data_IF_086650800343
#
_entry.id   IF_086650800343
#
_cell.length_a   1.000
_cell.length_b   1.000
_cell.length_c   1.000
_cell.angle_alpha   90.00
_cell.angle_beta   90.00
_cell.angle_gamma   90.00
#
_symmetry.space_group_name_H-M   'P 1'
#
loop_
_entity.id
_entity.type
_entity.pdbx_description
1 polymer ?
#
# COMPACT_ATOMS: atom_id res chain seq x y z
N UNK A 1 -38.50 -17.90 -0.93
CA UNK A 1 -37.86 -17.71 -2.68
C UNK A 1 -37.65 -16.35 -3.18
N UNK A 2 -36.66 -15.47 -2.11
CA UNK A 2 -36.16 -14.39 -2.43
C UNK A 2 -34.87 -14.42 -3.32
N UNK A 3 -34.84 -14.08 -4.63
CA UNK A 3 -34.00 -13.70 -5.59
C UNK A 3 -33.10 -12.48 -5.09
N UNK A 4 -32.03 -12.43 -4.89
CA UNK A 4 -31.22 -11.27 -4.31
C UNK A 4 -29.97 -11.19 -5.31
N UNK A 5 -30.78 -10.58 -6.18
CA UNK A 5 -29.67 -9.60 -7.15
C UNK A 5 -28.54 -8.53 -6.67
N UNK A 6 -27.46 -9.08 -7.18
CA UNK A 6 -26.32 -8.56 -6.73
C UNK A 6 -26.13 -7.63 -7.83
N UNK A 7 -26.25 -6.05 -8.00
CA UNK A 7 -25.96 -5.35 -8.89
C UNK A 7 -24.41 -4.94 -8.31
N UNK A 8 -23.60 -5.06 -9.08
CA UNK A 8 -21.86 -4.78 -9.30
C UNK A 8 -22.73 -3.33 -10.07
N UNK A 9 -22.45 -2.46 -9.37
CA UNK A 9 -22.59 -1.32 -10.38
C UNK A 9 -21.80 -0.44 -10.85
N UNK A 10 -22.33 -0.87 -12.31
CA UNK A 10 -21.35 -0.35 -13.69
C UNK A 10 -22.11 0.92 -14.08
N UNK A 11 -21.28 2.07 -13.50
CA UNK A 11 -22.21 3.66 -13.38
C UNK A 11 -21.69 3.78 -15.47
N UNK A 12 -22.57 3.23 -15.96
CA UNK A 12 -22.18 3.64 -17.40
C UNK A 12 -23.22 5.48 -17.67
N UNK A 13 -22.72 6.34 -17.61
CA UNK A 13 -23.07 7.75 -17.80
C UNK A 13 -23.37 7.40 -18.99
N UNK A 14 -24.90 7.53 -19.27
CA UNK A 14 -25.42 8.16 -20.49
C UNK A 14 -25.27 10.04 -20.77
N UNK A 15 -24.92 10.33 -21.44
CA UNK A 15 -24.46 11.92 -21.61
C UNK A 15 -26.13 12.41 -22.26
N UNK A 16 -26.80 12.64 -21.09
CA UNK A 16 -28.41 13.50 -21.92
C UNK A 16 -27.21 15.33 -22.22
N UNK A 17 -26.75 15.70 -23.48
CA UNK A 17 -26.57 17.16 -23.64
C UNK A 17 -27.87 18.32 -23.31
N UNK A 18 -27.71 18.85 -21.83
CA UNK A 18 -27.91 20.27 -21.96
C UNK A 18 -27.52 21.27 -21.72
N UNK A 19 -27.16 22.22 -23.20
CA UNK A 19 -26.32 23.26 -22.91
C UNK A 19 -26.81 24.40 -22.32
N UNK A 20 -26.29 24.67 -21.13
CA UNK A 20 -26.39 26.31 -20.40
C UNK A 20 -25.05 26.36 -20.16
N UNK A 21 -24.68 27.51 -20.79
CA UNK A 21 -23.39 28.20 -20.87
C UNK A 21 -22.92 28.50 -19.31
N UNK A 22 -21.97 27.85 -18.33
CA UNK A 22 -21.42 27.88 -17.63
C UNK A 22 -20.51 28.93 -17.18
N UNK A 23 -19.84 29.54 -17.12
CA UNK A 23 -18.16 29.90 -17.79
C UNK A 23 -17.92 30.39 -16.08
N UNK A 24 -16.60 28.89 -16.66
CA UNK A 24 -16.30 29.00 -15.14
C UNK A 24 -15.09 30.03 -14.97
N UNK A 25 -14.84 30.74 -13.78
CA UNK A 25 -13.97 31.36 -13.34
C UNK A 25 -12.81 30.57 -12.87
N UNK A 26 -12.04 30.47 -13.65
CA UNK A 26 -10.65 29.90 -13.61
C UNK A 26 -9.51 30.37 -12.29
N UNK A 27 -10.22 29.71 -11.07
CA UNK A 27 -9.52 29.71 -9.97
C UNK A 27 -8.38 28.78 -10.36
N UNK A 28 -6.81 29.90 -10.46
CA UNK A 28 -5.46 29.20 -10.93
C UNK A 28 -5.11 28.65 -9.51
N UNK A 29 -5.51 27.25 -9.52
CA UNK A 29 -4.84 26.24 -8.45
C UNK A 29 -3.46 25.84 -8.82
N UNK A 30 -2.69 26.72 -8.37
CA UNK A 30 -1.41 26.79 -8.26
C UNK A 30 -1.12 24.91 -8.27
N UNK A 31 -0.67 24.42 -9.38
CA UNK A 31 -0.14 23.17 -9.53
C UNK A 31 1.01 22.75 -8.02
N UNK A 32 0.94 22.32 -6.81
CA UNK A 32 2.05 22.22 -6.41
C UNK A 32 2.40 21.34 -6.76
N UNK A 33 3.91 21.34 -7.56
CA UNK A 33 4.72 20.73 -8.57
C UNK A 33 4.73 19.95 -7.63
N UNK A 34 5.54 18.76 -8.64
CA UNK A 34 5.98 17.03 -7.98
C UNK A 34 6.32 17.00 -6.09
N UNK A 35 5.89 16.46 -5.81
CA UNK A 35 6.78 16.91 -4.31
C UNK A 35 8.22 16.40 -4.27
N UNK A 36 8.92 17.29 -3.83
CA UNK A 36 9.70 16.50 -3.42
C UNK A 36 10.26 15.52 -2.76
N UNK A 37 10.91 13.98 -2.84
CA UNK A 37 10.22 12.57 -2.97
C UNK A 37 11.71 13.68 -0.67
N UNK A 38 10.78 13.60 0.17
CA UNK A 38 11.18 14.06 1.59
C UNK A 38 12.04 12.59 1.81
N UNK A 39 12.87 12.32 2.15
CA UNK A 39 13.53 11.06 2.41
C UNK A 39 12.70 10.94 3.78
N UNK A 40 12.62 9.32 4.34
CA UNK A 40 11.75 9.19 5.36
C UNK A 40 12.92 9.48 6.82
N UNK A 41 12.41 10.59 7.67
CA UNK A 41 13.26 10.67 9.02
C UNK A 41 13.10 9.48 10.22
N UNK A 42 14.91 8.93 10.48
CA UNK A 42 14.17 8.13 11.39
C UNK A 42 15.08 8.55 12.96
N UNK A 43 14.13 8.45 13.65
CA UNK A 43 14.43 8.72 14.87
C UNK A 43 14.22 7.16 16.40
N UNK A 44 15.43 7.11 16.29
CA UNK A 44 15.63 6.09 17.43
C UNK A 44 15.03 6.54 18.75
N UNK A 45 14.29 5.53 19.35
CA UNK A 45 13.81 5.72 20.73
C UNK A 45 14.31 5.07 22.13
N UNK A 46 15.12 3.55 21.26
CA UNK A 46 15.70 3.13 22.82
C UNK A 46 16.78 2.03 21.53
N UNK A 47 18.32 1.84 22.23
CA UNK A 47 19.10 1.27 21.16
C UNK A 47 18.78 -0.28 21.67
N UNK A 48 18.41 -0.75 22.55
CA UNK A 48 18.05 -1.49 23.40
C UNK A 48 19.27 -2.38 23.98
N UNK A 49 18.81 -3.83 24.20
CA UNK A 49 19.78 -4.64 25.14
C UNK A 49 21.39 -5.22 24.77
N UNK A 50 22.52 -4.77 25.18
CA UNK A 50 24.07 -5.50 24.83
C UNK A 50 23.75 -6.55 24.45
N UNK A 51 24.72 -7.75 23.50
CA UNK A 51 25.35 -6.79 22.45
C UNK A 51 24.55 -5.82 21.44
N UNK A 52 24.98 -4.91 20.95
CA UNK A 52 24.57 -4.03 20.06
C UNK A 52 25.44 -4.17 18.26
N UNK A 53 24.66 -4.21 17.26
CA UNK A 53 25.31 -4.06 16.04
C UNK A 53 24.82 -3.03 15.08
N UNK A 54 25.69 -2.67 14.15
CA UNK A 54 24.73 -1.89 12.67
C UNK A 54 24.50 -2.93 12.13
N UNK A 55 23.03 -2.69 11.65
CA UNK A 55 22.37 -3.23 10.36
C UNK A 55 22.72 -2.87 9.12
N UNK A 56 23.17 -3.58 8.32
CA UNK A 56 23.37 -3.43 6.72
C UNK A 56 22.56 -4.49 5.93
N UNK A 57 22.00 -3.96 4.81
CA UNK A 57 21.77 -4.63 3.52
C UNK A 57 22.83 -5.34 2.79
N UNK A 58 23.45 -6.46 2.56
CA UNK A 58 24.15 -7.35 2.08
C UNK A 58 24.03 -7.87 0.83
N UNK A 59 22.81 -7.53 0.06
CA UNK A 59 22.55 -8.51 -1.35
C UNK A 59 23.41 -8.40 -2.11
N UNK A 60 23.46 -9.73 -2.59
CA UNK A 60 25.17 -10.08 -3.51
C UNK A 60 24.38 -9.72 -5.19
N UNK A 61 25.02 -9.06 -5.84
CA UNK A 61 25.21 -8.98 -7.37
C UNK A 61 24.21 -9.96 -7.65
N UNK A 62 23.27 -10.02 -8.74
CA UNK A 62 22.77 -10.89 -9.56
C UNK A 62 21.35 -11.56 -8.66
N UNK A 63 21.17 -11.30 -7.53
CA UNK A 63 20.49 -11.81 -6.32
C UNK A 63 18.98 -11.86 -7.41
N UNK A 64 18.06 -12.51 -7.03
CA UNK A 64 16.59 -12.93 -7.84
C UNK A 64 15.90 -13.27 -6.48
N UNK A 65 14.49 -13.24 -5.99
CA UNK A 65 13.82 -13.46 -5.10
C UNK A 65 12.46 -13.55 -6.20
N UNK A 66 11.81 -14.45 -5.78
CA UNK A 66 10.57 -14.70 -5.72
C UNK A 66 9.65 -14.34 -4.60
N UNK A 67 8.72 -13.77 -4.49
CA UNK A 67 7.86 -12.98 -3.26
C UNK A 67 6.71 -13.44 -3.39
N UNK A 68 5.70 -14.25 -2.49
CA UNK A 68 4.54 -14.75 -2.65
C UNK A 68 3.60 -13.36 -1.72
N UNK A 69 2.54 -12.78 -2.38
CA UNK A 69 2.08 -11.56 -1.37
C UNK A 69 0.28 -12.39 -1.44
N UNK A 70 0.04 -12.63 0.05
CA UNK A 70 -1.35 -13.02 -0.04
C UNK A 70 -2.01 -11.47 0.85
N UNK A 71 -3.11 -11.23 0.50
CA UNK A 71 -4.26 -9.95 0.77
C UNK A 71 -5.81 -10.58 0.82
N UNK A 72 -6.02 -10.32 2.11
CA UNK A 72 -7.51 -10.55 2.56
C UNK A 72 -8.23 -8.75 2.60
N UNK A 73 -9.28 -8.25 2.02
CA UNK A 73 -10.22 -7.27 2.33
C UNK A 73 -11.22 -7.46 2.91
N UNK A 74 -11.53 -6.79 3.76
CA UNK A 74 -12.99 -6.39 3.85
C UNK A 74 -13.66 -5.24 4.05
N UNK A 75 -14.61 -5.00 3.70
CA UNK A 75 -15.12 -3.21 3.25
C UNK A 75 -16.20 -3.16 3.53
N UNK A 76 -16.33 -1.75 4.84
CA UNK A 76 -17.54 -1.75 4.85
C UNK A 76 -17.96 -0.22 4.44
N UNK A 77 -19.41 -0.03 3.63
CA UNK A 77 -19.50 1.71 3.17
C UNK A 77 -20.87 1.84 3.81
N UNK A 78 -20.61 3.12 4.52
CA UNK A 78 -22.27 3.95 5.40
C UNK A 78 -22.37 5.00 4.88
N UNK A 79 -23.27 5.43 3.87
CA UNK A 79 -24.07 6.54 3.54
C UNK A 79 -26.02 6.89 3.90
N UNK A 80 -25.58 7.69 4.83
CA UNK A 80 -27.09 8.03 4.98
C UNK A 80 -28.03 7.52 5.33
N UNK A 81 -27.00 6.43 6.66
CA UNK A 81 -27.72 5.65 7.76
C UNK A 81 -28.00 3.91 6.58
N UNK A 82 -27.69 4.08 5.44
CA UNK A 82 -28.02 2.67 4.40
C UNK A 82 -26.27 2.28 4.44
N UNK A 83 -26.02 1.07 4.93
CA UNK A 83 -24.59 0.79 4.56
C UNK A 83 -24.92 -0.87 3.83
N UNK A 84 -23.59 -0.87 3.13
CA UNK A 84 -23.21 -2.00 2.25
C UNK A 84 -21.90 -2.44 2.77
N UNK A 85 -21.73 -3.94 2.80
CA UNK A 85 -20.82 -4.62 2.94
C UNK A 85 -19.72 -5.31 1.41
N UNK A 86 -18.65 -5.48 1.52
CA UNK A 86 -17.93 -5.90 0.50
C UNK A 86 -16.99 -6.74 0.99
N UNK A 87 -16.67 -7.84 0.51
CA UNK A 87 -15.55 -8.46 1.03
C UNK A 87 -14.42 -8.66 -0.64
N UNK A 88 -13.51 -8.87 -0.84
CA UNK A 88 -12.78 -9.49 -1.59
C UNK A 88 -12.06 -10.54 -1.55
N UNK A 89 -12.27 -11.84 -2.17
CA UNK A 89 -11.99 -13.04 -1.60
C UNK A 89 -10.47 -12.68 -1.78
N UNK A 90 -9.42 -13.61 -0.47
CA UNK A 90 -8.40 -13.84 -0.72
C UNK A 90 -7.63 -14.15 -1.71
N UNK A 91 -6.81 -13.12 -2.00
CA UNK A 91 -6.06 -13.36 -3.23
C UNK A 91 -4.15 -13.74 -3.13
N UNK A 92 -3.54 -14.19 -3.95
CA UNK A 92 -2.15 -14.48 -4.15
C UNK A 92 -1.14 -13.77 -5.20
N UNK A 93 -0.44 -12.79 -5.22
CA UNK A 93 0.20 -12.15 -5.87
C UNK A 93 1.87 -12.89 -6.30
N UNK A 94 1.80 -13.51 -7.36
CA UNK A 94 3.44 -14.20 -6.79
C UNK A 94 4.09 -12.29 -7.80
N UNK A 95 5.17 -11.76 -6.90
CA UNK A 95 6.33 -10.83 -7.45
C UNK A 95 7.82 -11.33 -7.47
N UNK A 96 8.07 -11.25 -8.74
CA UNK A 96 9.73 -11.64 -9.05
C UNK A 96 10.34 -10.14 -8.80
N UNK A 97 11.48 -10.36 -8.28
CA UNK A 97 12.39 -9.11 -7.77
C UNK A 97 14.25 -9.48 -8.43
N UNK A 98 14.62 -8.83 -8.84
CA UNK A 98 15.66 -9.36 -9.18
C UNK A 98 16.14 -9.33 -10.77
N UNK A 99 17.52 -9.52 -11.66
CA UNK A 99 18.52 -9.57 -11.03
C UNK A 99 18.84 -8.33 -10.10
N UNK A 100 19.88 -8.38 -9.39
CA UNK A 100 20.25 -7.06 -8.09
C UNK A 100 21.61 -6.59 -9.11
N UNK A 101 21.80 -5.03 -9.16
CA UNK A 101 22.80 -4.44 -9.49
C UNK A 101 23.13 -3.36 -8.83
N UNK A 102 24.40 -3.09 -8.27
CA UNK A 102 24.27 -1.91 -7.90
C UNK A 102 24.71 -0.40 -8.93
N UNK A 103 23.91 0.90 -8.07
CA UNK A 103 24.20 1.66 -8.72
C UNK A 103 25.58 2.32 -8.40
N UNK A 104 26.03 3.55 -9.53
CA UNK A 104 27.43 4.23 -9.18
C UNK A 104 27.18 5.16 -8.02
N UNK A 105 25.69 5.44 -7.60
CA UNK A 105 25.83 6.46 -6.51
C UNK A 105 26.11 5.17 -4.87
N UNK A 106 26.35 3.60 -5.04
CA UNK A 106 26.23 2.97 -4.21
C UNK A 106 25.02 2.32 -4.06
N UNK A 107 24.26 2.53 -4.31
CA UNK A 107 22.06 1.97 -4.27
C UNK A 107 22.34 0.76 -4.54
N UNK A 108 21.37 -0.09 -4.61
CA UNK A 108 21.12 -1.67 -4.68
C UNK A 108 19.75 -1.30 -5.87
N UNK A 109 20.00 -1.46 -7.01
CA UNK A 109 18.79 -1.77 -7.53
C UNK A 109 18.30 -3.23 -7.83
N UNK A 110 16.97 -3.44 -8.24
CA UNK A 110 16.45 -4.69 -8.33
C UNK A 110 14.91 -4.08 -8.91
N UNK A 111 15.09 -5.38 -10.28
CA UNK A 111 13.67 -4.46 -11.03
C UNK A 111 12.50 -5.50 -10.22
N UNK A 112 11.40 -5.20 -10.78
CA UNK A 112 10.36 -6.14 -9.39
C UNK A 112 9.25 -6.05 -10.56
N UNK A 113 8.30 -6.98 -10.90
CA UNK A 113 7.39 -7.36 -11.50
C UNK A 113 6.23 -8.75 -11.08
N UNK A 114 4.80 -8.17 -11.07
CA UNK A 114 3.92 -8.98 -10.88
C UNK A 114 4.10 -10.35 -11.89
N UNK A 115 3.77 -11.07 -11.42
CA UNK A 115 3.78 -12.12 -12.60
C UNK A 115 2.69 -13.13 -12.44
N UNK A 116 1.80 -13.51 -11.28
CA UNK A 116 1.03 -14.65 -11.46
C UNK A 116 -0.14 -13.90 -10.31
N UNK A 117 -0.72 -13.86 -10.62
CA UNK A 117 -1.97 -14.04 -9.23
C UNK A 117 -3.03 -15.11 -9.39
N UNK A 118 -3.91 -15.60 -8.53
CA UNK A 118 -4.51 -16.87 -8.00
C UNK A 118 -5.27 -16.14 -6.58
N UNK A 119 -6.38 -16.75 -7.19
CA UNK A 119 -7.35 -16.38 -5.71
C UNK A 119 -6.82 -17.99 -4.89
N UNK A 120 -7.03 -17.48 -3.74
CA UNK A 120 -6.92 -18.39 -3.09
C UNK A 120 -7.93 -19.56 -2.71
N UNK A 121 -8.00 -20.63 -1.95
CA UNK A 121 -8.68 -21.79 -1.72
C UNK A 121 -9.84 -21.43 -1.40
N UNK A 122 -10.46 -20.60 -0.75
CA UNK A 122 -11.45 -19.95 0.16
C UNK A 122 -12.74 -19.40 -0.92
N UNK A 123 -11.79 -18.98 -2.23
CA UNK A 123 -12.86 -18.33 -3.21
C UNK A 123 -13.21 -19.61 -3.90
N UNK A 124 -13.37 -20.88 -3.98
CA UNK A 124 -14.15 -22.00 -4.51
C UNK A 124 -15.00 -22.34 -3.95
N UNK A 125 -15.88 -21.51 -3.08
CA UNK A 125 -17.50 -21.01 -2.49
C UNK A 125 -18.11 -19.88 -3.84
N UNK A 126 -17.11 -19.50 -5.01
CA UNK A 126 -17.54 -18.61 -5.62
C UNK A 126 -18.20 -19.03 -6.91
N UNK A 127 -19.06 -18.63 -7.34
CA UNK A 127 -19.62 -19.27 -8.91
C UNK A 127 -18.45 -19.47 -9.80
N UNK A 128 -18.52 -19.93 -11.10
CA UNK A 128 -17.48 -19.48 -11.79
C UNK A 128 -17.52 -18.24 -12.62
N UNK A 129 -19.04 -17.77 -12.68
CA UNK A 129 -19.17 -16.56 -13.42
C UNK A 129 -18.48 -14.96 -12.25
N UNK A 130 -18.68 -15.42 -11.06
CA UNK A 130 -17.69 -14.07 -9.85
C UNK A 130 -16.16 -14.60 -10.06
N UNK A 131 -16.01 -15.86 -10.31
CA UNK A 131 -14.43 -15.95 -9.95
C UNK A 131 -14.01 -15.34 -11.50
N UNK A 132 -14.50 -15.75 -12.29
CA UNK A 132 -13.54 -14.80 -13.77
C UNK A 132 -14.04 -13.28 -13.75
N UNK A 133 -14.89 -12.55 -13.34
CA UNK A 133 -15.64 -11.20 -13.48
C UNK A 133 -14.06 -10.74 -11.54
N UNK A 134 -13.87 -11.15 -11.16
CA UNK A 134 -12.76 -11.10 -9.96
C UNK A 134 -11.33 -11.02 -10.45
N UNK A 135 -10.35 -12.74 -11.71
CA UNK A 135 -9.74 -12.45 -12.16
C UNK A 135 -9.62 -11.20 -13.17
N UNK A 136 -10.79 -11.48 -13.90
CA UNK A 136 -10.57 -10.17 -14.90
C UNK A 136 -10.65 -8.70 -13.94
N UNK A 137 -10.72 -8.48 -12.80
CA UNK A 137 -10.57 -6.60 -12.10
C UNK A 137 -9.36 -7.04 -11.67
N UNK A 138 -8.53 -8.10 -11.53
CA UNK A 138 -6.73 -8.07 -11.25
C UNK A 138 -6.03 -7.98 -12.04
N UNK A 139 -6.24 -8.85 -13.28
CA UNK A 139 -5.32 -8.76 -14.59
C UNK A 139 -4.65 -7.79 -14.76
N UNK A 140 -5.23 -6.28 -14.75
CA UNK A 140 -4.31 -5.01 -14.84
C UNK A 140 -2.89 -5.12 -14.07
N UNK A 141 -3.07 -6.29 -12.91
CA UNK A 141 -2.02 -6.15 -12.21
C UNK A 141 -0.55 -6.63 -12.49
N UNK A 142 -0.48 -7.58 -13.49
CA UNK A 142 0.19 -8.53 -14.46
C UNK A 142 1.16 -7.61 -15.25
N UNK A 143 0.30 -6.68 -15.60
CA UNK A 143 1.11 -5.13 -16.29
C UNK A 143 1.85 -4.98 -15.40
N UNK A 144 1.50 -4.68 -14.24
CA UNK A 144 2.64 -3.94 -13.47
C UNK A 144 4.23 -4.25 -13.41
N UNK A 145 5.04 -3.33 -13.64
CA UNK A 145 6.41 -3.68 -13.39
C UNK A 145 7.59 -2.53 -13.04
N UNK A 146 8.37 -2.85 -12.82
CA UNK A 146 9.45 -1.90 -12.69
C UNK A 146 10.98 -1.98 -11.93
N UNK A 147 11.54 -0.93 -11.13
CA UNK A 147 12.42 -1.13 -10.43
C UNK A 147 11.87 -0.48 -8.90
N UNK A 148 12.87 -0.52 -7.69
CA UNK A 148 13.36 -0.35 -6.68
C UNK A 148 14.76 0.20 -6.49
N UNK A 149 15.05 0.77 -5.92
CA UNK A 149 16.20 1.36 -5.26
C UNK A 149 16.18 1.75 -4.40
N UNK A 150 17.43 1.10 -3.14
CA UNK A 150 17.50 1.45 -1.92
C UNK A 150 19.31 1.53 -1.42
N UNK A 151 19.31 2.10 -0.46
CA UNK A 151 20.71 2.43 0.21
C UNK A 151 20.94 0.96 0.90
N UNK A 152 22.13 0.62 1.61
CA UNK A 152 22.23 0.01 2.23
C UNK A 152 21.45 -0.26 3.89
N UNK A 153 20.93 0.83 4.46
CA UNK A 153 19.97 0.45 5.56
C UNK A 153 19.02 0.38 5.15
N UNK A 154 18.46 0.33 3.70
CA UNK A 154 17.00 0.19 3.51
C UNK A 154 16.12 1.05 3.14
N UNK A 155 16.53 2.03 3.13
CA UNK A 155 16.07 3.20 2.72
C UNK A 155 15.70 3.14 1.58
N UNK A 156 14.65 3.50 0.70
CA UNK A 156 14.23 3.09 -0.41
C UNK A 156 14.53 4.65 -1.16
N UNK A 157 15.35 5.36 -2.43
CA UNK A 157 15.90 6.28 -3.05
C UNK A 157 14.88 6.57 -3.92
N UNK A 158 14.79 5.60 -5.07
CA UNK A 158 13.76 5.70 -6.11
C UNK A 158 13.10 4.69 -6.35
N UNK A 159 12.20 4.56 -7.17
CA UNK A 159 11.60 3.12 -7.33
C UNK A 159 10.32 4.14 -8.50
N UNK A 160 10.15 3.22 -9.73
CA UNK A 160 9.39 3.99 -10.82
C UNK A 160 8.78 2.30 -11.10
N UNK A 161 7.41 2.49 -11.52
CA UNK A 161 6.43 1.63 -11.93
C UNK A 161 5.55 2.10 -13.47
N UNK A 162 5.96 0.63 -14.23
CA UNK A 162 4.78 0.78 -15.13
C UNK A 162 3.17 0.29 -15.04
N UNK A 163 2.58 0.64 -15.81
CA UNK A 163 1.11 -0.14 -16.38
C UNK A 163 0.06 0.28 -14.94
N UNK A 164 0.67 1.05 -13.97
CA UNK A 164 0.03 1.02 -13.24
C UNK A 164 -1.75 2.09 -13.86
N UNK A 165 -1.49 3.20 -14.76
CA UNK A 165 -2.44 3.67 -15.48
C UNK A 165 -3.73 2.40 -15.63
N UNK A 166 -3.37 1.26 -15.90
CA UNK A 166 -4.38 0.68 -16.42
C UNK A 166 -4.73 0.00 -14.83
N UNK A 167 -4.26 0.01 -13.90
CA UNK A 167 -4.84 -0.52 -12.58
C UNK A 167 -6.06 0.29 -11.63
N UNK A 168 -7.05 -0.29 -12.09
CA UNK A 168 -8.45 0.29 -11.37
C UNK A 168 -8.09 0.68 -9.95
N UNK A 169 -8.69 2.70 -9.73
CA UNK A 169 -8.15 3.36 -8.56
C UNK A 169 -8.46 2.45 -7.01
N UNK A 170 -8.93 1.86 -7.11
CA UNK A 170 -9.34 0.65 -5.73
C UNK A 170 -8.59 -0.32 -6.04
N UNK A 171 -7.94 -1.15 -6.47
CA UNK A 171 -6.81 -1.73 -6.35
C UNK A 171 -5.04 -1.07 -6.32
N UNK A 172 -5.09 0.44 -7.09
CA UNK A 172 -3.85 1.30 -6.87
C UNK A 172 -3.79 1.37 -5.50
N UNK A 173 -5.39 1.59 -4.89
CA UNK A 173 -5.03 1.86 -3.13
C UNK A 173 -4.30 0.19 -2.15
N UNK A 174 -4.27 -0.83 -3.13
CA UNK A 174 -4.22 -1.65 -2.52
C UNK A 174 -2.50 -1.92 -2.98
N UNK A 175 -2.30 -1.84 -4.19
CA UNK A 175 -0.77 -1.54 -4.55
C UNK A 175 0.24 -0.69 -3.77
N UNK A 176 -0.65 0.41 -3.44
CA UNK A 176 0.34 1.31 -2.41
C UNK A 176 0.70 0.66 -1.10
N UNK A 177 -0.35 -0.41 -0.41
CA UNK A 177 -0.17 -0.95 0.56
C UNK A 177 1.15 -2.01 0.45
N UNK A 178 1.01 -3.03 -0.86
CA UNK A 178 1.52 -3.90 -0.86
C UNK A 178 3.28 -3.08 -1.26
N UNK A 179 3.00 -2.15 -2.05
CA UNK A 179 4.64 -1.34 -1.82
C UNK A 179 4.66 -1.17 -0.69
N UNK A 180 4.58 -0.79 -0.02
CA UNK A 180 4.87 -0.20 1.27
C UNK A 180 5.00 -1.41 2.30
N UNK A 181 4.25 -2.82 1.77
CA UNK A 181 5.22 -3.95 2.40
C UNK A 181 6.39 -4.36 1.75
N UNK A 182 6.46 -4.44 0.43
CA UNK A 182 7.49 -4.23 -0.42
C UNK A 182 8.98 -4.05 -0.08
N UNK A 183 8.78 -2.97 0.88
CA UNK A 183 10.28 -1.56 1.30
C UNK A 183 10.76 -2.65 2.36
N UNK A 184 11.74 -2.53 1.94
CA UNK A 184 13.01 -3.43 2.86
C UNK A 184 12.46 -2.69 4.17
N UNK A 185 12.65 -2.93 5.28
CA UNK A 185 12.84 -2.10 6.75
C UNK A 185 13.95 -1.15 6.68
N UNK A 186 14.15 0.12 7.02
CA UNK A 186 14.90 0.92 7.21
C UNK A 186 15.54 1.24 8.22
N UNK A 187 16.70 0.60 8.74
CA UNK A 187 17.49 0.20 9.93
C UNK A 187 18.21 1.63 10.13
N UNK A 188 18.34 2.53 11.55
CA UNK A 188 19.06 3.57 11.47
C UNK A 188 20.59 3.12 11.37
N UNK A 189 21.11 4.43 11.04
CA UNK A 189 22.92 4.20 11.19
C UNK A 189 23.73 3.76 12.66
N UNK A 190 23.09 3.83 13.70
CA UNK A 190 23.52 3.78 15.00
C UNK A 190 23.40 2.01 15.24
N UNK A 191 24.15 1.06 16.38
CA UNK A 191 24.11 -0.37 16.63
C UNK A 191 22.66 0.13 17.17
N UNK A 192 22.28 -1.05 17.09
CA UNK A 192 20.92 -1.89 17.80
C UNK A 192 21.02 -2.98 18.52
N UNK A 193 20.57 -3.25 19.48
CA UNK A 193 20.66 -4.70 20.18
C UNK A 193 19.06 -5.14 20.27
N UNK A 194 18.35 -6.26 21.10
CA UNK A 194 17.46 -6.81 21.28
C UNK A 194 16.06 -5.96 21.93
N UNK A 195 15.06 -5.50 22.04
CA UNK A 195 14.24 -4.61 22.49
C UNK A 195 14.54 -3.37 21.71
N UNK A 196 15.67 -2.44 20.81
CA UNK A 196 15.86 -1.95 20.25
C UNK A 196 13.98 -1.01 19.53
N UNK A 197 13.88 0.16 19.62
CA UNK A 197 12.82 0.71 19.01
C UNK A 197 13.26 2.01 18.36
N UNK A 198 12.72 2.14 16.99
CA UNK A 198 12.79 3.36 16.15
C UNK A 198 11.76 3.66 15.38
N UNK A 199 11.29 4.97 15.20
CA UNK A 199 10.10 5.52 14.33
C UNK A 199 10.72 5.64 12.79
N UNK A 200 10.08 5.49 12.17
CA UNK A 200 10.27 6.04 10.58
C UNK A 200 9.42 6.89 10.16
N UNK A 201 9.07 8.25 10.07
CA UNK A 201 8.42 9.29 9.38
C UNK A 201 8.84 9.43 8.03
N UNK A 202 7.37 9.18 7.24
CA UNK A 202 7.33 9.68 5.97
C UNK A 202 6.31 10.04 5.71
N UNK A 203 5.81 11.25 4.40
CA UNK A 203 4.49 11.34 3.82
C UNK A 203 4.48 10.24 2.54
N UNK A 204 3.54 9.77 2.37
CA UNK A 204 3.02 8.91 1.22
C UNK A 204 2.26 9.06 0.28
N UNK A 205 1.57 9.15 -0.49
CA UNK A 205 0.70 9.19 -1.11
C UNK A 205 -0.28 7.83 -1.72
N UNK A 206 -1.64 8.00 -1.56
CA UNK A 206 -2.03 7.39 -1.51
C UNK A 206 -3.42 7.40 -2.31
N UNK A 207 -3.73 6.86 -3.44
CA UNK A 207 -5.33 7.41 -4.43
C UNK A 207 -5.49 8.61 -4.28
N UNK A 208 -4.85 9.23 -4.78
CA UNK A 208 -3.85 10.70 -5.19
C UNK A 208 -4.51 11.72 -4.21
N UNK A 209 -4.11 10.96 -2.57
CA UNK A 209 -4.19 11.73 -1.54
C UNK A 209 -2.99 11.67 -0.47
N UNK A 210 -2.49 12.90 0.06
CA UNK A 210 -1.13 12.79 1.14
C UNK A 210 -1.40 12.29 2.21
N UNK A 211 -0.89 10.66 2.72
CA UNK A 211 -1.07 10.70 4.42
C UNK A 211 0.19 10.90 4.73
N UNK A 212 0.39 11.22 6.09
CA UNK A 212 1.53 11.11 7.06
C UNK A 212 1.50 9.56 8.01
N UNK A 213 2.78 9.20 7.49
CA UNK A 213 2.98 7.47 8.18
C UNK A 213 3.86 7.79 9.06
N UNK A 214 3.82 7.09 10.29
CA UNK A 214 4.47 6.86 11.24
C UNK A 214 5.02 5.17 11.94
N UNK A 215 6.02 4.80 11.22
CA UNK A 215 5.84 3.16 11.86
C UNK A 215 7.32 3.26 12.81
N UNK A 216 6.91 2.44 13.82
CA UNK A 216 7.48 1.61 14.86
C UNK A 216 7.90 0.61 14.90
N UNK A 217 9.45 0.01 14.67
CA UNK A 217 9.95 -0.94 14.61
C UNK A 217 10.51 -1.23 16.35
N UNK A 218 10.27 -2.80 16.68
CA UNK A 218 10.83 -3.19 17.68
C UNK A 218 11.41 -4.21 17.41
N UNK A 219 12.62 -4.69 18.13
CA UNK A 219 13.41 -5.64 17.84
C UNK A 219 12.98 -6.71 18.93
N UNK A 220 12.54 -8.00 18.20
CA UNK A 220 12.40 -9.09 18.97
C UNK A 220 13.16 -9.91 19.31
N UNK A 221 14.38 -10.39 17.83
CA UNK A 221 15.00 -11.03 17.98
C UNK A 221 16.53 -11.06 16.79
N UNK A 222 17.46 -11.23 17.00
CA UNK A 222 18.94 -11.19 16.16
C UNK A 222 19.40 -12.22 15.98
N UNK A 223 19.04 -12.85 15.15
CA UNK A 223 20.26 -13.88 14.23
C UNK A 223 21.61 -13.32 13.07
N UNK A 224 22.08 -14.05 12.61
CA UNK A 224 23.03 -14.14 11.78
C UNK A 224 22.73 -12.71 11.01
N UNK A 225 22.15 -12.94 10.16
CA UNK A 225 21.49 -12.39 8.87
C UNK A 225 20.07 -12.22 8.82
N UNK A 226 19.70 -11.98 10.17
CA UNK A 226 18.03 -11.69 10.20
C UNK A 226 17.94 -11.07 11.27
N UNK A 227 16.86 -10.35 11.32
CA UNK A 227 16.06 -9.61 12.28
C UNK A 227 14.65 -9.70 12.81
N UNK A 228 14.22 -10.44 13.72
CA UNK A 228 12.49 -10.22 14.15
C UNK A 228 11.67 -9.28 14.40
N UNK A 229 10.89 -8.46 14.28
CA UNK A 229 10.55 -7.44 14.03
C UNK A 229 9.15 -7.47 14.87
N UNK A 230 8.55 -6.62 15.70
CA UNK A 230 7.16 -6.40 15.80
C UNK A 230 6.90 -4.87 14.92
N UNK A 231 6.20 -4.51 14.33
CA UNK A 231 5.52 -3.32 13.57
C UNK A 231 4.35 -2.75 13.91
N UNK A 232 4.67 -1.68 14.40
CA UNK A 232 3.44 -0.95 14.45
C UNK A 232 2.89 0.64 13.31
N UNK A 233 1.99 0.83 13.03
CA UNK A 233 2.45 1.84 12.21
C UNK A 233 0.95 2.89 12.37
N UNK A 234 1.18 3.96 12.38
CA UNK A 234 -0.43 4.95 12.48
C UNK A 234 -0.10 5.93 10.85
N UNK A 235 -1.54 5.75 10.44
CA UNK A 235 -1.37 6.86 9.31
C UNK A 235 -2.05 7.89 8.98
N UNK A 236 -2.32 9.11 9.09
CA UNK A 236 -3.11 9.75 8.98
C UNK A 236 -3.27 11.01 7.59
N UNK A 237 -4.63 11.40 7.31
CA UNK A 237 -4.37 12.53 6.62
C UNK A 237 -5.53 14.06 6.88
N UNK A 238 -4.54 15.04 6.56
CA UNK A 238 -5.34 16.49 6.56
C UNK A 238 -6.61 16.11 6.20
N UNK A 239 -7.60 17.23 6.19
CA UNK A 239 -8.84 17.22 4.94
C UNK A 239 -7.61 17.76 3.83
N UNK A 240 -8.23 17.19 2.51
CA UNK A 240 -7.52 17.57 1.19
C UNK A 240 -8.92 17.00 0.09
N UNK A 241 -8.71 17.98 -1.09
CA UNK A 241 -9.31 17.50 -2.41
C UNK A 241 -8.62 16.00 -3.20
N UNK A 242 -9.68 15.12 -3.09
CA UNK A 242 -9.37 14.50 -3.98
C UNK A 242 -10.82 14.41 -5.22
N UNK A 243 -10.19 12.98 -6.01
CA UNK A 243 -11.18 12.72 -7.22
C UNK A 243 -12.70 12.73 -6.65
N UNK A 244 -12.60 11.47 -6.13
CA UNK A 244 -14.01 11.13 -5.30
C UNK A 244 -14.57 12.70 -4.80
N UNK A 245 -14.23 13.47 -4.25
CA UNK A 245 -14.98 14.35 -3.60
C UNK A 245 -13.71 15.17 -2.43
N UNK A 246 -13.86 15.60 -1.11
CA UNK A 246 -13.88 15.94 -0.45
C UNK A 246 -12.95 14.97 0.66
N UNK A 247 -11.89 14.61 1.04
CA UNK A 247 -11.46 14.18 2.12
C UNK A 247 -12.06 14.42 3.33
N UNK A 248 -12.65 14.39 4.46
CA UNK A 248 -12.57 15.23 5.82
C UNK A 248 -11.83 14.56 6.84
N UNK A 249 -11.79 12.90 6.93
CA UNK A 249 -10.35 12.32 7.52
C UNK A 249 -10.17 10.89 7.07
N UNK A 250 -8.77 10.67 7.23
CA UNK A 250 -8.33 9.31 7.24
C UNK A 250 -7.38 8.85 8.77
N UNK A 251 -8.03 7.88 8.97
CA UNK A 251 -7.00 7.52 9.93
C UNK A 251 -6.40 5.76 9.43
N UNK A 252 -5.56 5.44 9.72
CA UNK A 252 -5.07 3.87 9.61
C UNK A 252 -4.12 3.10 10.78
N UNK A 253 -4.34 2.23 10.96
CA UNK A 253 -3.63 1.80 12.47
C UNK A 253 -3.10 0.19 11.58
N UNK A 254 -1.95 -0.36 11.73
CA UNK A 254 -1.20 -1.22 11.15
C UNK A 254 -0.20 -1.78 12.55
N UNK A 255 -0.63 -3.17 12.48
CA UNK A 255 -0.18 -3.91 13.66
C UNK A 255 0.66 -5.18 12.76
N UNK A 256 1.58 -5.82 13.23
CA UNK A 256 2.35 -7.15 12.58
C UNK A 256 3.79 -7.11 13.20
N UNK A 257 3.82 -8.41 12.53
CA UNK A 257 5.35 -8.96 12.71
C UNK A 257 6.21 -8.92 11.15
N UNK A 258 7.81 -8.90 11.40
CA UNK A 258 8.68 -9.28 10.25
C UNK A 258 9.68 -9.89 10.71
N UNK A 259 10.72 -10.48 9.59
CA UNK A 259 11.73 -10.72 9.60
C UNK A 259 12.46 -10.62 8.83
N UNK A 260 13.22 -9.63 8.99
CA UNK A 260 14.47 -8.79 7.96
C UNK A 260 15.50 -9.66 7.42
N UNK A 261 15.74 -9.80 6.45
CA UNK A 261 16.89 -10.61 6.00
C UNK A 261 17.92 -9.60 5.40
N UNK A 262 18.88 -9.50 5.92
CA UNK A 262 20.34 -8.35 5.25
C UNK A 262 20.91 -8.82 4.10
N UNK A 263 20.54 -10.37 3.59
CA UNK A 263 21.36 -10.49 2.40
C UNK A 263 20.00 -10.83 1.12
N UNK A 264 18.77 -10.11 1.39
CA UNK A 264 17.72 -10.38 0.73
C UNK A 264 17.09 -8.66 0.46
N UNK A 265 16.25 -8.75 -0.44
CA UNK A 265 15.34 -7.11 -0.60
C UNK A 265 14.08 -7.28 0.24
N UNK A 266 13.71 -8.78 0.49
CA UNK A 266 12.55 -8.19 1.29
C UNK A 266 12.49 -8.94 2.71
N UNK A 267 11.17 -8.26 3.57
CA UNK A 267 11.27 -9.08 4.82
C UNK A 267 10.08 -9.82 4.63
N UNK A 268 10.37 -11.03 5.30
CA UNK A 268 8.76 -11.87 5.50
C UNK A 268 7.96 -11.02 6.35
N UNK A 269 6.81 -11.13 6.25
CA UNK A 269 5.85 -10.06 6.95
C UNK A 269 4.41 -10.41 6.97
N UNK A 270 3.72 -10.42 8.22
CA UNK A 270 2.40 -10.74 8.23
C UNK A 270 2.26 -8.86 9.05
N UNK A 271 0.54 -8.43 8.40
CA UNK A 271 0.47 -7.45 8.97
C UNK A 271 -1.17 -7.18 8.60
N UNK A 272 -2.25 -6.51 9.83
CA UNK A 272 -3.41 -6.22 9.63
C UNK A 272 -3.34 -5.13 9.94
N UNK A 273 -4.19 -4.05 9.25
CA UNK A 273 -4.49 -3.16 8.58
C UNK A 273 -6.02 -2.49 9.33
N UNK A 274 -6.57 -1.57 10.19
CA UNK A 274 -8.20 -1.24 9.89
C UNK A 274 -7.85 0.49 9.61
N UNK A 275 -8.55 0.95 8.56
CA UNK A 275 -8.76 2.07 7.85
C UNK A 275 -9.93 2.90 7.90
N UNK A 276 -9.68 4.10 8.77
CA UNK A 276 -11.64 4.27 8.72
C UNK A 276 -11.20 6.43 7.65
N UNK A 277 -11.82 6.30 6.63
CA UNK A 277 -12.40 6.90 6.26
C UNK A 277 -13.55 8.19 5.94
N UNK A 278 -13.59 9.25 5.84
CA UNK A 278 -14.87 10.39 5.36
C UNK A 278 -14.47 11.10 4.49
N UNK A 279 -15.60 10.63 3.57
CA UNK A 279 -15.30 11.32 2.16
C UNK A 279 -16.64 12.46 1.73
N UNK A 280 -16.98 13.54 1.86
CA UNK A 280 -17.53 14.65 1.55
C UNK A 280 -18.07 14.14 -0.21
N UNK A 281 -19.20 13.47 -0.83
CA UNK A 281 -19.31 13.13 -2.37
C UNK A 281 -19.94 14.89 -2.81
N UNK A 282 -19.79 15.75 -3.65
CA UNK A 282 -21.00 16.33 -4.21
C UNK A 282 -22.38 15.82 -5.07
N UNK A 283 -23.31 15.37 -4.65
CA UNK A 283 -24.84 14.95 -5.13
C UNK A 283 -25.26 15.61 -6.13
N UNK A 284 -25.64 15.15 -7.19
CA UNK A 284 -26.08 15.49 -8.76
C UNK A 284 -27.22 16.71 -8.24
N UNK A 285 -27.90 16.52 -7.26
CA UNK A 285 -29.09 17.67 -6.95
C UNK A 285 -28.52 18.79 -6.19
N UNK A 286 -26.98 18.80 -5.65
CA UNK A 286 -26.99 19.90 -5.25
C UNK A 286 -26.46 20.02 -3.35
N UNK A 287 -26.92 18.73 -2.92
CA UNK A 287 -26.52 17.83 -1.52
C UNK A 287 -25.28 17.60 -1.84
N UNK A 288 -24.86 17.85 -0.69
CA UNK A 288 -23.52 17.06 -0.34
C UNK A 288 -23.82 15.64 -0.04
N UNK A 289 -23.27 14.82 0.03
CA UNK A 289 -23.38 13.13 0.42
C UNK A 289 -22.09 12.75 1.53
N UNK A 290 -22.27 12.46 3.18
CA UNK A 290 -20.83 11.90 3.48
C UNK A 290 -20.83 10.47 3.55
N UNK A 291 -20.29 10.04 3.37
CA UNK A 291 -19.65 8.63 3.05
C UNK A 291 -18.66 8.00 3.85
N UNK A 292 -18.80 7.46 5.02
CA UNK A 292 -18.11 6.68 5.77
C UNK A 292 -17.70 5.23 5.32
N UNK A 293 -16.41 5.10 5.18
CA UNK A 293 -15.90 3.54 4.47
C UNK A 293 -14.64 3.07 5.76
N UNK A 294 -14.94 2.16 5.85
CA UNK A 294 -14.04 1.05 6.92
C UNK A 294 -13.75 0.24 6.28
N UNK A 295 -12.52 -0.43 6.28
CA UNK A 295 -11.78 -1.46 5.78
C UNK A 295 -10.88 -1.97 6.83
N UNK A 296 -10.92 -3.18 6.46
CA UNK A 296 -9.66 -4.62 7.04
C UNK A 296 -9.14 -5.36 5.88
N UNK A 297 -7.73 -4.99 6.20
CA UNK A 297 -6.83 -5.55 5.32
C UNK A 297 -5.52 -6.57 5.77
N UNK A 298 -6.08 -7.62 5.35
CA UNK A 298 -4.68 -8.94 6.03
C UNK A 298 -3.60 -8.80 4.65
N UNK A 299 -2.36 -9.17 5.44
CA UNK A 299 -1.04 -9.14 4.09
C UNK A 299 -0.55 -9.75 4.63
N UNK A 300 -0.04 -11.29 4.13
CA UNK A 300 1.16 -11.87 4.26
C UNK A 300 2.00 -11.90 2.89
N UNK A 301 3.65 -11.77 3.54
CA UNK A 301 4.95 -12.07 2.94
C UNK A 301 5.40 -12.75 2.93
N UNK A 302 5.67 -13.67 1.94
CA UNK A 302 6.61 -15.24 2.08
C UNK A 302 7.46 -15.77 0.92
#
# INVERSE_FOLDING_TARGET
MFRMIFLVGALLLTTASCKTAYTPQTVEVQDPGPPQRVLPTIRVLDDGLTPRRPFRYRVPPGQEETLFVELARAQAMMSEGKGSQAAIPPFQLEVKMGPSSGTPEGFIRHPVAITQIRLSQSADQLSPAQRQQIEGSLAPLLNVKGYSEMDVQGRIRRGEFTGMEAVPPDLNVMLGNIRSALLSIPFPDQPLGVRARWEVERKIQLSGFWVDQVVTYTILALRENEVDLQISARQYAEPQQIDMGRLEAYQSSIIGSATARLTHFTAYSEAEATTQMRVTQPAPMGDSRLIRVETRTAVNLY
#
